data_IF_292626660488
#
_entry.id   IF_292626660488
#
_cell.length_a   1.000
_cell.length_b   1.000
_cell.length_c   1.000
_cell.angle_alpha   90.00
_cell.angle_beta   90.00
_cell.angle_gamma   90.00
#
_symmetry.space_group_name_H-M   'P 1'
#
loop_
_entity.id
_entity.type
_entity.pdbx_description
1 polymer ?
#
# COMPACT_ATOMS: atom_id res chain seq x y z
N UNK A 1 1.88 -5.24 -20.63
CA UNK A 1 0.33 -4.64 -20.51
C UNK A 1 0.65 -3.99 -19.23
N UNK A 2 0.35 -2.72 -18.91
CA UNK A 2 -0.16 -1.96 -17.59
C UNK A 2 -1.30 -2.27 -17.78
N UNK A 3 -1.74 -3.05 -16.46
CA UNK A 3 -3.20 -3.50 -15.40
C UNK A 3 -2.70 -1.87 -14.72
N UNK A 4 -3.98 -1.15 -15.90
CA UNK A 4 -4.78 -0.04 -15.23
C UNK A 4 -5.77 -0.94 -14.11
N UNK A 5 -5.82 -0.28 -12.52
CA UNK A 5 -6.19 -0.84 -11.80
C UNK A 5 -7.26 0.47 -11.67
N UNK A 6 -8.44 0.04 -11.29
CA UNK A 6 -9.80 0.61 -10.82
C UNK A 6 -9.46 1.78 -9.97
N UNK A 7 -9.49 2.61 -10.01
CA UNK A 7 -9.17 4.25 -8.77
C UNK A 7 -10.85 3.78 -8.15
N UNK A 8 -10.81 3.80 -7.01
CA UNK A 8 -12.04 3.81 -5.89
C UNK A 8 -12.08 4.53 -4.73
N UNK A 9 -13.21 4.61 -4.07
CA UNK A 9 -13.50 4.73 -2.82
C UNK A 9 -14.11 3.99 -2.01
N UNK A 10 -13.91 4.15 -0.27
CA UNK A 10 -13.72 3.48 0.65
C UNK A 10 -15.44 2.62 0.43
N UNK A 11 -16.55 3.52 0.00
CA UNK A 11 -17.66 3.02 -0.57
C UNK A 11 -17.98 2.17 -1.25
N UNK A 12 -16.89 2.21 -2.11
CA UNK A 12 -16.89 1.45 -3.31
C UNK A 12 -16.52 -0.49 -2.71
N UNK A 13 -16.23 -0.21 -2.32
CA UNK A 13 -15.13 -1.67 -1.44
C UNK A 13 -15.99 -2.78 -1.71
N UNK A 14 -17.65 -2.71 -0.76
CA UNK A 14 -18.19 -3.95 -1.05
C UNK A 14 -18.46 -4.58 -2.55
N UNK A 15 -19.17 -3.34 -3.66
CA UNK A 15 -18.68 -3.41 -5.33
C UNK A 15 -17.78 -4.28 -5.94
N UNK A 16 -16.65 -4.21 -5.34
CA UNK A 16 -15.21 -4.44 -5.71
C UNK A 16 -14.81 -5.51 -5.46
N UNK A 17 -15.20 -6.33 -4.19
CA UNK A 17 -14.93 -7.42 -3.35
C UNK A 17 -14.03 -8.71 -3.96
N UNK A 18 -13.28 -8.68 -3.87
CA UNK A 18 -12.23 -9.54 -4.65
C UNK A 18 -11.24 -9.02 -5.54
N UNK A 19 -11.82 -8.23 -6.40
CA UNK A 19 -11.34 -7.91 -7.79
C UNK A 19 -9.84 -6.41 -6.74
N UNK A 20 -8.82 -6.40 -8.09
CA UNK A 20 -8.19 -5.38 -7.38
C UNK A 20 -8.21 -4.32 -7.96
N UNK A 21 -8.19 -3.42 -7.08
CA UNK A 21 -8.45 -2.30 -6.72
C UNK A 21 -6.53 -0.95 -6.63
N UNK A 22 -7.06 -0.02 -6.90
CA UNK A 22 -6.40 1.16 -6.32
C UNK A 22 -6.99 2.27 -5.30
N UNK A 23 -6.79 2.56 -4.36
CA UNK A 23 -7.46 3.52 -3.54
C UNK A 23 -6.24 4.77 -2.77
N UNK A 24 -6.42 5.90 -3.10
CA UNK A 24 -5.93 6.84 -2.16
C UNK A 24 -6.32 7.42 -1.21
N UNK A 25 -5.75 7.76 0.25
CA UNK A 25 -5.89 8.22 1.66
C UNK A 25 -4.81 8.05 2.06
N UNK A 26 -5.09 9.28 3.20
CA UNK A 26 -4.28 9.48 4.92
C UNK A 26 -4.37 8.31 5.55
N UNK A 27 -2.89 7.63 5.91
CA UNK A 27 -2.46 6.96 7.02
C UNK A 27 -3.24 7.56 8.23
N UNK A 28 -3.94 6.92 9.07
CA UNK A 28 -3.59 7.54 10.41
C UNK A 28 -3.59 6.52 11.49
N UNK A 29 -3.15 4.97 12.00
CA UNK A 29 -3.16 4.08 12.49
C UNK A 29 -2.29 3.07 11.74
N UNK A 30 -0.98 2.53 12.32
CA UNK A 30 0.06 1.50 11.59
C UNK A 30 0.32 0.96 12.80
N UNK A 31 0.23 -0.77 12.51
CA UNK A 31 0.81 -1.69 13.66
C UNK A 31 1.83 -2.78 12.53
N UNK A 32 3.39 -2.73 12.77
CA UNK A 32 3.98 -3.09 11.73
C UNK A 32 4.46 -4.61 12.77
N UNK A 33 4.34 -5.73 12.26
CA UNK A 33 5.34 -6.99 13.26
C UNK A 33 6.32 -7.15 12.32
N UNK A 34 7.42 -7.62 13.02
CA UNK A 34 8.64 -7.94 12.55
C UNK A 34 9.00 -9.36 12.90
N UNK A 35 9.15 -9.96 11.87
CA UNK A 35 10.02 -11.62 12.40
C UNK A 35 11.70 -11.80 12.02
N UNK A 36 12.29 -11.95 13.20
CA UNK A 36 13.89 -12.97 12.68
C UNK A 36 13.51 -13.79 11.97
N UNK A 37 13.13 -14.74 11.15
CA UNK A 37 13.40 -15.81 10.46
C UNK A 37 15.01 -16.55 10.64
N UNK A 38 15.69 -17.19 11.23
CA UNK A 38 16.78 -17.88 10.83
C UNK A 38 16.58 -19.35 10.51
N UNK A 39 17.20 -19.46 9.58
CA UNK A 39 17.24 -20.96 9.04
C UNK A 39 18.76 -21.50 9.12
N UNK A 40 19.19 -22.67 9.16
CA UNK A 40 20.53 -23.29 9.26
C UNK A 40 20.12 -23.98 7.60
N UNK A 41 21.32 -23.50 6.89
CA UNK A 41 21.46 -24.38 5.93
C UNK A 41 22.53 -24.86 6.00
N UNK A 42 22.63 -26.39 5.07
CA UNK A 42 24.03 -27.45 5.00
C UNK A 42 24.29 -27.32 3.92
N UNK A 43 25.49 -26.59 3.65
CA UNK A 43 26.18 -26.83 2.34
C UNK A 43 27.17 -28.19 2.49
N UNK A 44 26.56 -29.33 1.39
CA UNK A 44 26.95 -30.11 1.07
C UNK A 44 28.36 -30.19 0.63
N UNK A 45 28.55 -29.47 -0.25
CA UNK A 45 30.24 -29.42 -0.68
C UNK A 45 31.11 -28.69 -0.43
N UNK A 46 30.62 -27.71 0.13
CA UNK A 46 31.57 -27.03 1.23
C UNK A 46 31.34 -27.65 2.86
N UNK A 47 30.91 -28.68 3.38
CA UNK A 47 30.92 -29.18 4.56
C UNK A 47 30.49 -27.80 5.42
N UNK A 48 29.90 -27.04 5.17
CA UNK A 48 29.46 -25.67 6.06
C UNK A 48 28.24 -25.60 6.19
N UNK A 49 27.91 -25.56 7.58
CA UNK A 49 26.40 -24.59 8.25
C UNK A 49 26.65 -23.08 8.16
N UNK A 50 25.32 -22.66 7.25
CA UNK A 50 25.54 -21.41 7.19
C UNK A 50 24.22 -20.92 8.08
N UNK A 51 24.03 -20.08 8.70
CA UNK A 51 23.02 -19.22 9.55
C UNK A 51 22.24 -18.66 8.48
N UNK A 52 20.93 -18.28 7.72
CA UNK A 52 20.38 -17.86 7.13
C UNK A 52 19.25 -16.95 8.16
N UNK A 53 19.48 -15.29 7.78
CA UNK A 53 18.82 -14.85 8.37
C UNK A 53 17.89 -13.73 7.50
N UNK A 54 16.82 -14.28 7.75
CA UNK A 54 15.64 -13.60 6.76
C UNK A 54 14.70 -12.28 7.68
N UNK A 55 14.25 -11.23 7.26
CA UNK A 55 13.87 -10.84 8.59
C UNK A 55 12.25 -9.99 7.59
N UNK A 56 10.94 -10.65 7.69
CA UNK A 56 9.82 -10.92 7.43
C UNK A 56 8.97 -9.74 8.64
N UNK A 57 8.05 -8.50 7.08
CA UNK A 57 7.67 -7.60 8.26
C UNK A 57 5.90 -7.50 7.67
N UNK A 58 5.20 -8.04 7.74
CA UNK A 58 4.15 -7.41 7.89
C UNK A 58 3.07 -6.86 9.06
N UNK A 59 2.62 -6.06 8.40
CA UNK A 59 1.00 -5.18 9.79
C UNK A 59 -0.21 -4.58 8.96
N UNK A 60 -0.64 -4.16 9.92
CA UNK A 60 -2.17 -3.38 9.69
C UNK A 60 -1.92 -2.04 9.29
N UNK A 61 -2.45 -1.36 8.55
CA UNK A 61 -2.75 0.63 8.35
C UNK A 61 -3.95 0.22 8.55
N UNK A 62 -4.56 1.34 9.20
CA UNK A 62 -5.76 2.44 8.98
C UNK A 62 -5.85 3.78 8.31
N UNK A 63 -6.18 3.75 6.83
CA UNK A 63 -6.10 4.68 5.97
C UNK A 63 -7.85 5.65 6.10
N UNK A 64 -7.90 6.63 6.09
CA UNK A 64 -8.54 7.56 5.96
C UNK A 64 -8.74 7.92 4.51
N UNK A 65 -9.84 7.37 3.37
CA UNK A 65 -10.09 7.56 2.07
C UNK A 65 -10.28 9.50 2.25
N UNK A 66 -10.32 9.40 0.54
CA UNK A 66 -10.75 10.96 -0.03
C UNK A 66 -12.34 10.67 0.37
N UNK A 67 -13.63 9.93 0.99
CA UNK A 67 -14.73 10.03 1.63
C UNK A 67 -14.99 10.30 2.77
N UNK A 68 -13.62 10.65 3.53
CA UNK A 68 -13.61 10.17 4.71
C UNK A 68 -13.59 9.33 5.72
N UNK A 69 -14.01 8.41 4.62
CA UNK A 69 -14.48 6.63 5.63
C UNK A 69 -12.98 6.10 5.34
N UNK A 70 -13.23 5.03 6.90
CA UNK A 70 -11.57 4.18 7.17
C UNK A 70 -11.60 2.77 6.76
N UNK A 71 -10.51 2.71 5.97
CA UNK A 71 -10.00 0.94 5.06
C UNK A 71 -8.97 1.02 6.01
N UNK A 72 -9.23 -0.66 6.30
CA UNK A 72 -8.34 -1.57 6.49
C UNK A 72 -7.48 -2.01 5.45
N UNK A 73 -6.15 -2.03 5.68
CA UNK A 73 -5.26 -1.98 5.04
C UNK A 73 -3.94 -3.42 5.54
N UNK A 74 -3.95 -4.17 4.84
CA UNK A 74 -3.41 -5.46 5.21
C UNK A 74 -1.95 -4.95 4.67
N UNK A 75 -0.58 -4.38 5.15
CA UNK A 75 0.78 -4.57 4.73
C UNK A 75 1.26 -5.56 4.51
N UNK A 76 1.96 -6.25 3.66
CA UNK A 76 2.67 -7.20 2.81
C UNK A 76 4.25 -6.79 2.35
N UNK A 77 4.34 -5.43 2.05
CA UNK A 77 5.96 -4.99 2.38
C UNK A 77 5.73 -3.84 2.97
N UNK A 78 6.42 -3.76 4.09
CA UNK A 78 6.26 -2.76 4.88
C UNK A 78 6.79 -1.58 4.47
N UNK A 79 7.03 -0.90 2.94
CA UNK A 79 7.76 0.23 2.36
C UNK A 79 6.51 1.00 3.26
N UNK A 80 6.95 2.27 4.17
CA UNK A 80 6.79 3.70 4.21
C UNK A 80 5.45 4.16 4.53
N UNK A 81 5.01 3.01 5.35
CA UNK A 81 3.42 3.69 5.86
C UNK A 81 3.67 4.13 7.13
N UNK A 82 3.43 4.99 7.43
CA UNK A 82 3.96 5.86 8.19
C UNK A 82 2.44 6.59 8.92
N UNK A 83 2.08 7.05 10.42
CA UNK A 83 0.83 8.02 10.20
C UNK A 83 1.06 9.73 9.64
N UNK A 84 -0.06 9.93 9.35
CA UNK A 84 0.16 11.20 8.90
C UNK A 84 0.14 11.19 6.99
N UNK A 85 1.11 9.92 6.45
CA UNK A 85 1.11 9.77 5.24
C UNK A 85 0.32 10.02 4.33
N UNK A 86 0.05 10.58 2.86
CA UNK A 86 -0.90 10.28 1.73
C UNK A 86 -0.47 9.46 0.83
N UNK A 87 -1.09 7.69 0.47
CA UNK A 87 -0.62 6.87 0.04
C UNK A 87 -1.57 6.45 -1.07
N UNK A 88 -0.96 6.16 -2.47
CA UNK A 88 -2.16 5.24 -2.93
C UNK A 88 -1.79 3.62 -2.66
N UNK A 89 -2.85 2.86 -2.35
CA UNK A 89 -2.53 1.19 -2.06
C UNK A 89 -3.04 0.41 -3.28
N UNK A 90 -2.65 0.12 -4.02
CA UNK A 90 -2.95 -0.79 -5.17
C UNK A 90 -2.80 -1.95 -4.08
N UNK A 91 -3.95 -2.80 -4.77
CA UNK A 91 -4.49 -4.44 -3.43
C UNK A 91 -5.51 -4.89 -4.14
N UNK A 92 -5.53 -6.21 -3.37
CA UNK A 92 -7.15 -7.03 -3.57
C UNK A 92 -7.56 -6.89 -2.45
N UNK A 93 -8.90 -6.55 -2.32
CA UNK A 93 -10.33 -6.22 -1.90
C UNK A 93 -10.35 -8.00 -1.20
N UNK A 94 -10.19 -8.27 0.15
CA UNK A 94 -10.41 -9.52 1.03
C UNK A 94 -12.00 -9.66 1.42
N UNK A 95 -12.15 -10.93 1.67
CA UNK A 95 -13.62 -10.98 2.28
C UNK A 95 -14.15 -9.81 3.47
N UNK A 96 -13.47 -9.39 4.24
CA UNK A 96 -13.60 -8.71 5.31
C UNK A 96 -13.08 -7.49 4.73
N UNK A 97 -13.45 -6.84 3.36
CA UNK A 97 -13.01 -5.39 3.19
C UNK A 97 -11.84 -4.82 3.43
N UNK A 98 -10.67 -5.51 3.63
CA UNK A 98 -9.73 -5.14 3.85
C UNK A 98 -9.07 -5.20 2.73
N UNK A 99 -7.78 -4.02 2.79
CA UNK A 99 -7.19 -4.29 1.02
C UNK A 99 -5.77 -5.17 1.56
N UNK A 100 -5.33 -6.05 0.85
CA UNK A 100 -4.19 -6.71 0.82
C UNK A 100 -3.26 -6.10 -0.06
N UNK A 101 -2.41 -5.55 0.63
CA UNK A 101 -1.82 -4.57 -0.04
C UNK A 101 -0.71 -5.59 -1.67
N UNK A 102 -0.41 -4.94 -2.54
CA UNK A 102 0.26 -6.03 -3.83
C UNK A 102 1.29 -4.35 -4.00
N UNK A 103 1.17 -3.15 -3.79
CA UNK A 103 1.81 -2.10 -4.46
C UNK A 103 1.47 -0.85 -3.37
N UNK A 104 2.20 0.10 -2.89
CA UNK A 104 2.29 1.21 -2.22
C UNK A 104 3.05 2.24 -2.98
N UNK A 105 2.70 3.30 -3.05
CA UNK A 105 3.27 4.79 -3.41
C UNK A 105 3.00 6.11 -2.23
N UNK A 106 4.16 6.54 -2.18
CA UNK A 106 3.90 7.50 -1.12
C UNK A 106 3.07 8.54 -2.40
N UNK A 107 2.05 9.69 -1.57
CA UNK A 107 1.75 10.71 -2.62
C UNK A 107 1.75 11.54 -2.09
N UNK A 108 2.55 12.33 -2.55
CA UNK A 108 2.93 14.31 -1.90
C UNK A 108 1.76 15.08 -2.11
N UNK A 109 0.95 15.00 -1.25
CA UNK A 109 -0.20 16.10 -1.58
C UNK A 109 0.57 17.51 -1.91
N UNK A 110 1.52 18.26 -1.85
CA UNK A 110 2.06 19.34 -2.14
C UNK A 110 1.95 19.09 -3.70
N UNK A 111 2.48 18.31 -3.97
CA UNK A 111 3.07 17.91 -5.47
C UNK A 111 1.49 18.21 -6.61
N UNK A 112 0.53 17.30 -5.75
CA UNK A 112 -1.10 17.25 -6.36
C UNK A 112 -1.75 18.67 -6.25
N UNK A 113 -1.36 18.98 -4.87
CA UNK A 113 -1.77 20.59 -4.34
C UNK A 113 -1.38 21.59 -5.45
N UNK A 114 -0.30 21.46 -5.92
CA UNK A 114 0.16 22.37 -7.02
C UNK A 114 0.09 21.93 -8.93
N UNK A 115 -0.07 20.64 -8.73
CA UNK A 115 -1.22 20.31 -10.16
C UNK A 115 -2.24 21.06 -9.92
N UNK A 116 -2.96 21.09 -9.20
CA UNK A 116 -4.27 21.69 -9.19
C UNK A 116 -4.11 23.15 -9.46
N UNK A 117 -3.18 24.04 -8.60
CA UNK A 117 -3.10 25.39 -9.36
C UNK A 117 -2.46 25.66 -10.08
N UNK A 118 -1.58 24.73 -10.82
CA UNK A 118 -1.07 24.82 -12.59
C UNK A 118 -1.99 24.54 -13.36
N UNK A 119 -3.03 23.25 -12.97
CA UNK A 119 -4.22 23.09 -13.97
C UNK A 119 -5.27 24.36 -14.00
N UNK A 120 -5.38 24.57 -13.36
CA UNK A 120 -6.15 26.23 -13.04
C UNK A 120 -5.43 27.21 -13.41
N UNK A 121 -4.40 27.36 -13.14
CA UNK A 121 -3.76 28.45 -14.14
C UNK A 121 -3.54 28.50 -15.65
N UNK A 122 -3.31 26.69 -16.38
CA UNK A 122 -2.73 26.70 -17.72
C UNK A 122 -4.42 25.64 -18.16
N UNK A 123 -5.28 26.01 -18.01
CA UNK A 123 -6.55 25.48 -18.81
C UNK A 123 -6.47 25.09 -20.11
N UNK A 124 -5.98 25.96 -20.40
CA UNK A 124 -5.07 25.68 -22.51
C UNK A 124 -4.62 24.79 -22.84
N UNK A 125 -3.76 24.07 -21.73
CA UNK A 125 -2.51 23.14 -21.97
C UNK A 125 -3.40 21.53 -21.71
N UNK A 126 -4.27 21.56 -20.69
CA UNK A 126 -4.77 20.17 -20.01
C UNK A 126 -5.97 19.88 -20.74
N UNK A 127 -6.20 20.23 -21.10
CA UNK A 127 -8.07 20.03 -21.75
C UNK A 127 -7.82 19.79 -23.52
#
# INVERSE_FOLDING_TARGET
MDKSYPRITAAQLHQNSGQVVSIVGRIVKVRIYSYLIMSREFDAETLRIAIVTATATYGTAVMKACDQALVKVKIVQAQNFQPGLFVEVTGRIGENLAIEEYHSINYDMNLYSRMIEISKKFTDIIF
#
